data_IF_528084077123
#
_entry.id   IF_528084077123
#
_cell.length_a   1.000
_cell.length_b   1.000
_cell.length_c   1.000
_cell.angle_alpha   90.00
_cell.angle_beta   90.00
_cell.angle_gamma   90.00
#
_symmetry.space_group_name_H-M   'P 1'
#
loop_
_entity.id
_entity.type
_entity.pdbx_description
1 polymer ?
#
# COMPACT_ATOMS: atom_id res chain seq x y z
N UNK A 1 -1.16 -4.67 42.91
CA UNK A 1 -1.09 -4.20 42.46
C UNK A 1 0.29 -3.46 41.21
N UNK A 2 -0.25 -4.14 40.26
CA UNK A 2 1.08 -5.09 38.73
C UNK A 2 1.38 -3.58 38.51
N UNK A 3 2.63 -3.47 38.67
CA UNK A 3 3.40 -2.26 37.98
C UNK A 3 3.17 -2.81 36.39
N UNK A 4 2.69 -2.02 35.41
CA UNK A 4 2.98 -1.74 34.21
C UNK A 4 3.42 -1.05 33.98
N UNK A 5 5.18 -1.32 33.62
CA UNK A 5 6.22 -0.99 33.39
C UNK A 5 5.44 -0.21 31.75
N UNK A 6 5.86 1.41 31.78
CA UNK A 6 4.91 1.90 30.02
C UNK A 6 6.55 1.32 29.33
N UNK A 7 5.33 0.99 28.28
CA UNK A 7 6.43 0.24 26.98
C UNK A 7 7.01 1.48 26.36
N UNK A 8 8.30 1.13 26.18
CA UNK A 8 9.06 2.24 25.03
C UNK A 8 8.77 2.28 23.40
N UNK A 9 7.60 3.06 23.36
CA UNK A 9 7.24 3.10 21.87
C UNK A 9 8.89 3.80 21.62
N UNK A 10 9.19 3.29 20.12
CA UNK A 10 10.27 3.08 19.56
C UNK A 10 10.25 3.85 18.28
N UNK A 11 8.87 3.41 17.50
CA UNK A 11 8.30 4.25 16.17
C UNK A 11 6.89 4.59 16.19
N UNK A 12 6.88 6.04 16.05
CA UNK A 12 5.44 5.99 15.55
C UNK A 12 4.69 6.78 14.61
N UNK A 13 3.96 6.04 13.81
CA UNK A 13 3.54 7.16 12.55
C UNK A 13 2.04 6.83 12.52
N UNK A 14 1.68 8.07 11.29
CA UNK A 14 -0.25 7.58 11.17
C UNK A 14 0.02 7.48 9.49
N UNK A 15 -1.07 6.29 9.61
CA UNK A 15 -1.43 5.39 8.46
C UNK A 15 -2.04 5.23 8.57
N UNK A 16 -2.95 4.79 6.98
CA UNK A 16 -4.32 4.53 6.56
C UNK A 16 -4.28 3.14 6.77
N UNK A 17 -4.71 2.38 7.64
CA UNK A 17 -5.10 0.67 7.66
C UNK A 17 -6.53 0.37 6.79
N UNK A 18 -5.96 -0.72 6.16
CA UNK A 18 -7.14 -0.83 5.09
C UNK A 18 -7.61 -1.91 5.91
N UNK A 19 -8.92 -2.10 6.01
CA UNK A 19 -9.76 -3.54 6.87
C UNK A 19 -10.70 -3.90 5.56
N UNK A 20 -10.38 -5.37 5.51
CA UNK A 20 -11.93 -5.71 4.10
C UNK A 20 -11.80 -4.83 3.20
N UNK A 21 -10.70 -4.55 2.33
CA UNK A 21 -10.73 -4.12 0.71
C UNK A 21 -11.21 -3.20 -0.14
N UNK A 22 -11.93 -2.19 1.09
CA UNK A 22 -13.03 -1.20 0.78
C UNK A 22 -12.91 -0.08 1.45
N UNK A 23 -11.93 -0.15 2.87
CA UNK A 23 -12.07 1.45 3.69
C UNK A 23 -10.85 1.54 3.99
N UNK A 24 -10.29 2.39 3.36
CA UNK A 24 -8.47 3.05 4.44
C UNK A 24 -9.37 3.83 5.10
N UNK A 25 -8.82 3.68 6.87
CA UNK A 25 -9.51 4.33 8.12
C UNK A 25 -7.99 4.69 8.24
N UNK A 26 -8.76 6.10 8.64
CA UNK A 26 -7.18 6.76 9.64
C UNK A 26 -6.87 5.70 11.26
N UNK A 27 -5.40 5.72 11.20
CA UNK A 27 -4.83 4.77 12.27
C UNK A 27 -3.30 5.47 12.44
N UNK A 28 -2.91 4.77 13.64
CA UNK A 28 -1.64 5.03 14.44
C UNK A 28 -1.16 3.96 14.39
N UNK A 29 -0.03 3.40 13.94
CA UNK A 29 1.18 2.49 14.10
C UNK A 29 2.29 2.78 14.80
N UNK A 30 2.43 2.21 16.45
CA UNK A 30 3.12 1.98 17.17
C UNK A 30 3.99 0.73 17.20
N UNK A 31 5.20 1.09 17.20
CA UNK A 31 6.31 -0.02 17.07
C UNK A 31 7.22 0.16 18.72
N UNK A 32 6.73 -1.04 19.08
CA UNK A 32 7.28 -1.34 20.74
C UNK A 32 8.79 -2.30 20.33
N UNK A 33 9.53 -2.60 21.11
CA UNK A 33 10.86 -3.83 22.07
C UNK A 33 9.80 -5.02 20.93
N UNK A 34 9.04 -5.22 21.39
CA UNK A 34 8.31 -6.91 21.27
C UNK A 34 7.07 -6.88 20.18
N UNK A 35 6.26 -5.78 20.17
CA UNK A 35 5.22 -5.95 19.20
C UNK A 35 4.61 -4.36 18.45
N UNK A 36 4.04 -4.99 17.72
CA UNK A 36 3.32 -3.78 16.70
C UNK A 36 1.95 -3.64 16.87
N UNK A 37 1.55 -2.28 16.97
CA UNK A 37 -0.07 -1.67 17.94
C UNK A 37 -0.57 -1.29 16.41
N UNK A 38 -1.06 -1.64 15.64
CA UNK A 38 -2.10 -0.85 14.86
C UNK A 38 -3.53 -0.24 15.64
N UNK A 39 -3.71 1.24 15.69
CA UNK A 39 -4.37 2.17 15.90
C UNK A 39 -5.84 2.68 15.50
N UNK A 40 -6.65 1.88 15.11
CA UNK A 40 -7.82 2.40 14.56
C UNK A 40 -8.91 2.98 15.21
N UNK A 41 -9.95 4.16 14.70
CA UNK A 41 -10.89 4.45 15.02
C UNK A 41 -11.89 3.78 15.68
N UNK A 42 -12.03 2.84 15.22
CA UNK A 42 -12.75 1.55 16.15
C UNK A 42 -11.70 0.11 16.53
N UNK A 43 -10.84 -0.01 16.19
CA UNK A 43 -10.05 -1.35 16.92
C UNK A 43 -8.81 -0.76 16.64
N UNK A 44 -8.10 -1.55 17.87
CA UNK A 44 -6.92 -1.91 18.11
C UNK A 44 -6.09 -3.41 17.79
N UNK A 45 -5.42 -3.51 16.88
CA UNK A 45 -4.82 -5.10 16.24
C UNK A 45 -3.17 -5.09 17.02
N UNK A 46 -3.15 -5.91 17.96
CA UNK A 46 -1.74 -6.18 18.13
C UNK A 46 -1.14 -7.07 17.55
N UNK A 47 0.13 -6.72 17.16
CA UNK A 47 0.88 -8.32 16.67
C UNK A 47 1.90 -8.11 17.30
N UNK A 48 2.43 -9.44 17.76
CA UNK A 48 4.10 -9.73 18.17
C UNK A 48 4.94 -9.66 17.13
N UNK A 49 6.34 -8.50 17.30
CA UNK A 49 7.15 -8.55 16.16
C UNK A 49 7.54 -10.56 15.76
N UNK A 50 7.93 -11.50 16.53
CA UNK A 50 8.03 -12.39 16.33
C UNK A 50 7.34 -12.90 15.59
N UNK A 51 5.72 -12.77 15.50
CA UNK A 51 4.73 -13.72 14.71
C UNK A 51 4.83 -13.28 13.39
N UNK A 52 5.44 -12.00 13.32
CA UNK A 52 5.58 -11.08 11.55
C UNK A 52 6.61 -12.16 10.93
N UNK A 53 6.48 -12.89 10.14
CA UNK A 53 7.45 -13.93 8.97
C UNK A 53 7.53 -13.07 7.54
N UNK A 54 7.01 -12.22 7.26
CA UNK A 54 6.96 -11.98 5.96
C UNK A 54 6.88 -10.14 5.72
N UNK A 55 7.43 -9.64 5.30
CA UNK A 55 6.92 -7.78 5.00
C UNK A 55 6.94 -7.76 3.58
N UNK A 56 5.76 -7.31 2.41
CA UNK A 56 5.91 -7.34 1.31
C UNK A 56 5.17 -5.83 1.37
N UNK A 57 5.91 -5.17 0.25
CA UNK A 57 5.54 -3.71 -0.40
C UNK A 57 4.95 -4.23 -1.81
N UNK A 58 3.69 -4.12 -1.98
CA UNK A 58 3.08 -4.42 -3.42
C UNK A 58 2.62 -3.43 -4.25
N UNK A 59 2.73 -2.98 -4.86
CA UNK A 59 1.51 -2.36 -5.96
C UNK A 59 0.54 -2.35 -5.73
N UNK A 60 -0.94 -1.61 -5.60
CA UNK A 60 -2.33 -1.87 -5.60
C UNK A 60 -2.46 -2.79 -6.88
N UNK A 61 -2.79 -4.12 -7.19
CA UNK A 61 -2.64 -4.75 -8.47
C UNK A 61 -4.37 -4.26 -9.08
N UNK A 62 -4.71 -3.71 -9.66
CA UNK A 62 -5.93 -3.44 -10.11
C UNK A 62 -6.31 -4.00 -11.45
N UNK A 63 -7.09 -4.89 -11.70
CA UNK A 63 -7.08 -5.14 -12.83
C UNK A 63 -7.83 -5.05 -13.52
N UNK A 64 -8.69 -3.76 -13.42
CA UNK A 64 -9.14 -2.31 -13.89
C UNK A 64 -8.08 -1.80 -14.79
N UNK A 65 -6.88 -1.24 -14.57
CA UNK A 65 -6.11 -0.40 -15.37
C UNK A 65 -6.18 -1.29 -16.52
N UNK A 66 -5.63 -3.13 -16.75
CA UNK A 66 -5.51 -3.71 -17.43
C UNK A 66 -6.90 -4.00 -18.71
N UNK A 67 -8.14 -3.94 -18.17
CA UNK A 67 -9.30 -3.80 -18.44
C UNK A 67 -9.29 -2.97 -19.42
N UNK A 68 -9.21 -1.12 -18.73
CA UNK A 68 -9.32 -0.30 -19.06
C UNK A 68 -8.49 0.06 -20.41
N UNK A 69 -6.64 -0.39 -20.24
CA UNK A 69 -6.23 -0.38 -21.22
C UNK A 69 -6.49 -1.11 -22.60
N UNK A 70 -7.49 -2.44 -21.97
CA UNK A 70 -7.76 -3.07 -23.46
C UNK A 70 -8.84 -2.42 -24.04
N UNK A 71 -9.91 -1.83 -23.25
CA UNK A 71 -11.17 -1.33 -23.91
C UNK A 71 -10.48 0.08 -24.26
N UNK A 72 -9.57 1.11 -24.28
CA UNK A 72 -8.58 1.92 -24.91
C UNK A 72 -8.13 1.35 -26.28
N UNK A 73 -7.32 0.22 -26.38
CA UNK A 73 -6.85 -0.78 -27.64
C UNK A 73 -8.03 -0.79 -28.95
N UNK A 74 -8.86 -1.32 -28.08
CA UNK A 74 -9.91 -1.95 -29.21
C UNK A 74 -10.57 -0.97 -30.07
N UNK A 75 -11.12 0.03 -28.91
CA UNK A 75 -11.63 1.51 -29.76
C UNK A 75 -10.73 1.84 -30.54
N UNK A 76 -9.28 2.58 -30.37
CA UNK A 76 -8.86 2.97 -30.79
C UNK A 76 -8.24 2.16 -32.73
N UNK A 77 -8.46 0.98 -32.50
CA UNK A 77 -7.99 -0.29 -33.51
C UNK A 77 -9.47 0.07 -34.41
N UNK A 78 -10.53 0.12 -33.75
CA UNK A 78 -12.27 0.37 -34.39
C UNK A 78 -11.89 1.80 -35.32
N UNK A 79 -11.68 3.11 -34.72
CA UNK A 79 -11.04 4.41 -35.31
C UNK A 79 -10.55 4.56 -36.30
N UNK A 80 -9.28 3.48 -35.93
CA UNK A 80 -7.83 3.56 -37.09
C UNK A 80 -8.04 2.92 -38.51
N UNK A 81 -8.94 1.88 -38.20
CA UNK A 81 -9.66 0.90 -39.10
C UNK A 81 -10.64 1.08 -40.19
N UNK A 82 -11.46 2.31 -39.43
CA UNK A 82 -12.40 3.10 -40.58
C UNK A 82 -12.26 3.98 -41.24
N UNK A 83 -11.09 4.60 -41.43
CA UNK A 83 -10.52 6.04 -41.86
C UNK A 83 -11.70 6.73 -43.56
N UNK A 84 -12.11 5.52 -44.29
CA UNK A 84 -13.11 6.21 -44.92
C UNK A 84 -14.64 5.78 -45.32
N UNK A 85 -15.04 5.14 -44.61
CA UNK A 85 -16.39 4.65 -44.76
C UNK A 85 -17.67 4.84 -43.81
N UNK A 86 -18.53 5.96 -43.79
CA UNK A 86 -19.23 6.29 -43.06
C UNK A 86 -20.50 6.73 -43.92
N UNK A 87 -21.29 5.68 -44.01
CA UNK A 87 -22.14 5.94 -45.18
C UNK A 87 -23.70 5.55 -44.86
N UNK A 88 -23.91 5.83 -43.60
CA UNK A 88 -25.16 5.68 -42.75
C UNK A 88 -24.83 6.42 -41.33
N UNK A 89 -26.34 6.55 -40.98
CA UNK A 89 -26.54 6.63 -39.69
C UNK A 89 -26.02 5.81 -38.58
N UNK A 90 -26.53 4.58 -38.60
CA UNK A 90 -25.94 3.69 -37.92
C UNK A 90 -24.41 3.82 -37.91
N UNK A 91 -23.69 3.22 -38.89
CA UNK A 91 -22.30 3.06 -39.00
C UNK A 91 -21.61 4.10 -38.48
N UNK A 92 -22.40 5.92 -38.39
CA UNK A 92 -21.50 6.78 -37.57
C UNK A 92 -22.14 6.65 -36.29
N UNK A 93 -22.87 6.03 -35.97
CA UNK A 93 -23.08 5.77 -34.13
C UNK A 93 -21.83 3.93 -34.20
N UNK A 94 -21.91 3.39 -34.78
CA UNK A 94 -21.21 2.39 -34.16
C UNK A 94 -19.64 2.46 -34.57
N UNK A 95 -18.78 3.48 -35.85
CA UNK A 95 -17.48 3.28 -35.60
C UNK A 95 -17.19 4.60 -35.58
N UNK A 96 -17.72 5.69 -34.60
CA UNK A 96 -17.38 7.11 -34.85
C UNK A 96 -17.59 7.34 -33.46
N UNK A 97 -19.28 7.53 -33.37
CA UNK A 97 -19.74 8.67 -31.78
C UNK A 97 -19.20 6.88 -30.77
N UNK A 98 -19.45 5.81 -30.66
CA UNK A 98 -19.39 4.46 -29.98
C UNK A 98 -17.90 3.99 -29.27
N UNK A 99 -16.87 4.02 -30.39
CA UNK A 99 -15.74 4.29 -30.19
C UNK A 99 -15.17 4.97 -29.67
N UNK A 100 -15.92 6.73 -29.63
CA UNK A 100 -15.15 8.03 -29.09
C UNK A 100 -15.87 8.26 -28.07
N UNK A 101 -16.53 7.37 -27.30
CA UNK A 101 -17.20 7.74 -26.22
C UNK A 101 -16.31 6.48 -25.53
N UNK A 102 -16.03 5.30 -26.09
CA UNK A 102 -15.14 3.88 -25.09
C UNK A 102 -13.68 4.50 -25.00
N UNK A 103 -13.23 5.02 -25.87
CA UNK A 103 -11.80 6.07 -25.89
C UNK A 103 -11.57 6.91 -24.51
N UNK A 104 -13.10 8.03 -24.92
CA UNK A 104 -12.93 8.76 -23.56
C UNK A 104 -13.31 8.74 -22.24
N UNK A 105 -14.28 7.09 -21.79
CA UNK A 105 -14.35 6.78 -20.78
C UNK A 105 -12.92 5.91 -20.21
N UNK A 106 -12.64 5.27 -21.16
CA UNK A 106 -11.25 4.59 -20.91
C UNK A 106 -10.23 5.22 -20.73
N UNK A 107 -9.95 6.58 -21.19
CA UNK A 107 -8.90 7.48 -20.48
C UNK A 107 -9.09 7.93 -19.17
N UNK A 108 -10.58 8.17 -18.93
CA UNK A 108 -10.70 8.71 -17.74
C UNK A 108 -10.84 7.84 -16.47
N UNK A 109 -10.98 6.55 -16.89
CA UNK A 109 -10.98 5.55 -15.81
C UNK A 109 -9.44 5.26 -15.79
N UNK A 110 -8.48 4.99 -16.65
CA UNK A 110 -6.94 5.18 -16.11
C UNK A 110 -6.42 6.40 -15.54
N UNK A 111 -7.06 7.95 -15.90
CA UNK A 111 -6.19 8.62 -15.26
C UNK A 111 -6.82 8.82 -13.82
N UNK A 112 -8.37 8.63 -13.60
CA UNK A 112 -8.67 8.09 -12.07
C UNK A 112 -7.84 7.12 -11.51
N UNK A 113 -7.14 6.08 -12.03
CA UNK A 113 -6.86 4.90 -11.44
C UNK A 113 -5.63 5.51 -11.09
N UNK A 114 -4.85 6.64 -12.09
CA UNK A 114 -3.43 6.89 -11.98
C UNK A 114 -3.58 8.11 -10.76
N UNK A 115 -4.34 8.80 -10.67
CA UNK A 115 -4.74 8.89 -9.47
C UNK A 115 -4.80 8.81 -8.20
N UNK A 116 -5.99 7.56 -7.82
CA UNK A 116 -6.54 6.67 -6.96
C UNK A 116 -4.96 5.72 -6.49
N UNK A 117 -3.53 5.67 -7.50
CA UNK A 117 -2.77 4.90 -7.22
C UNK A 117 -2.36 4.86 -5.87
N UNK A 118 -2.20 3.71 -5.11
CA UNK A 118 -1.38 3.44 -3.98
C UNK A 118 -0.30 2.28 -3.68
N UNK A 119 0.34 2.20 -2.50
CA UNK A 119 1.11 1.07 -2.17
C UNK A 119 0.31 0.26 -1.17
N UNK A 120 0.37 -0.76 -0.87
CA UNK A 120 0.20 -1.77 0.27
C UNK A 120 1.32 -2.34 1.06
N UNK A 121 1.38 -2.62 1.58
CA UNK A 121 2.43 -3.16 2.71
C UNK A 121 1.53 -4.15 3.53
N UNK A 122 1.95 -5.39 3.02
CA UNK A 122 1.06 -6.87 3.77
C UNK A 122 2.44 -7.40 4.88
N UNK A 123 1.76 -7.72 5.83
CA UNK A 123 2.41 -8.27 6.77
C UNK A 123 1.80 -9.15 7.25
N UNK A 124 2.15 -10.38 6.81
CA UNK A 124 2.16 -11.93 6.94
C UNK A 124 2.18 -12.54 8.43
N UNK A 125 1.59 -12.84 8.99
CA UNK A 125 1.98 -13.59 10.98
C UNK A 125 1.58 -14.88 10.68
N UNK A 126 2.38 -15.45 11.48
CA UNK A 126 2.31 -17.24 11.69
C UNK A 126 1.18 -18.02 11.53
N UNK A 127 0.55 -17.15 11.69
CA UNK A 127 -1.46 -17.43 12.07
C UNK A 127 -2.24 -17.30 11.38
N UNK A 128 -1.62 -17.36 9.71
CA UNK A 128 -2.41 -16.73 8.16
C UNK A 128 -3.12 -15.64 8.56
N UNK A 129 -3.05 -14.82 9.68
CA UNK A 129 -3.33 -12.98 9.92
C UNK A 129 -2.60 -12.51 8.86
N UNK A 130 -2.90 -11.68 7.81
CA UNK A 130 -2.32 -10.46 7.25
C UNK A 130 -3.33 -9.31 7.85
N UNK A 131 -2.34 -8.22 7.59
CA UNK A 131 -2.31 -7.04 7.99
C UNK A 131 -1.92 -6.21 6.96
N UNK A 132 -2.60 -5.46 6.15
CA UNK A 132 -2.91 -4.70 5.20
C UNK A 132 -2.49 -3.27 5.44
N UNK A 133 -1.38 -2.08 5.00
CA UNK A 133 -1.41 -0.80 5.30
C UNK A 133 -1.40 -0.36 3.84
N UNK A 134 -2.29 0.99 3.82
CA UNK A 134 -2.65 1.71 2.24
C UNK A 134 -1.90 2.89 2.27
N UNK A 135 -0.56 2.89 1.94
CA UNK A 135 -0.22 4.54 1.64
C UNK A 135 -0.19 4.95 0.43
N UNK A 136 -0.31 6.26 0.09
CA UNK A 136 0.24 6.73 -1.52
C UNK A 136 1.65 6.98 -1.18
N UNK A 137 2.32 7.19 -0.06
CA UNK A 137 3.56 7.46 -0.42
C UNK A 137 4.54 6.14 -0.18
N UNK A 138 5.42 5.76 -0.86
CA UNK A 138 6.30 4.57 -1.03
C UNK A 138 7.54 4.55 0.42
N UNK A 139 7.89 5.50 0.84
CA UNK A 139 8.64 6.16 1.57
C UNK A 139 7.81 5.72 2.63
N UNK A 140 6.50 6.25 2.86
CA UNK A 140 6.23 5.68 4.41
C UNK A 140 6.31 4.57 4.78
N UNK A 141 5.65 3.75 3.77
CA UNK A 141 6.07 2.04 3.87
C UNK A 141 7.05 1.53 4.10
N UNK A 142 8.19 2.10 3.64
CA UNK A 142 9.33 1.67 3.31
C UNK A 142 10.08 1.49 4.76
N UNK A 143 9.88 3.36 5.89
CA UNK A 143 9.98 3.64 6.95
C UNK A 143 9.84 2.75 7.97
N UNK A 144 8.41 1.92 7.30
CA UNK A 144 7.57 1.04 8.62
C UNK A 144 8.30 -0.12 8.38
N UNK A 145 8.47 -0.57 7.42
CA UNK A 145 9.05 -1.62 6.92
C UNK A 145 10.11 -1.86 7.33
N UNK A 146 11.35 -0.72 7.77
CA UNK A 146 12.43 -1.03 8.09
C UNK A 146 12.61 -1.08 9.66
N UNK A 147 11.45 -0.31 10.05
CA UNK A 147 11.28 0.05 11.44
C UNK A 147 11.30 -1.82 12.17
N UNK A 148 9.92 -2.17 11.41
CA UNK A 148 9.53 -3.72 11.93
C UNK A 148 10.97 -4.74 11.82
N UNK A 149 11.65 -4.60 10.77
CA UNK A 149 12.86 -5.17 10.77
C UNK A 149 14.02 -5.10 11.53
N UNK A 150 13.93 -3.67 11.59
CA UNK A 150 15.31 -3.45 12.88
C UNK A 150 14.73 -3.87 14.06
N UNK A 151 13.91 -3.82 14.59
CA UNK A 151 13.43 -4.19 15.70
C UNK A 151 13.68 -5.66 15.78
N UNK A 152 13.23 -6.91 14.65
CA UNK A 152 13.17 -8.27 14.42
C UNK A 152 14.21 -8.68 14.31
N UNK A 153 15.58 -7.97 14.17
CA UNK A 153 16.72 -8.40 14.01
C UNK A 153 17.57 -8.03 15.26
N UNK A 154 17.02 -7.40 15.97
CA UNK A 154 17.45 -7.24 17.59
C UNK A 154 18.59 -5.73 17.28
N UNK A 155 18.69 -5.36 16.49
CA UNK A 155 19.22 -4.21 16.51
C UNK A 155 19.25 -3.54 17.49
N UNK A 156 17.69 -3.26 17.93
CA UNK A 156 17.52 -2.07 19.04
C UNK A 156 17.83 -2.74 20.12
N UNK A 157 18.09 -3.80 20.37
CA UNK A 157 18.43 -4.61 21.75
C UNK A 157 19.99 -4.24 22.00
N UNK A 158 20.74 -4.91 20.53
CA UNK A 158 22.24 -4.36 20.67
C UNK A 158 22.42 -2.84 20.81
N UNK A 159 22.04 -2.14 20.44
CA UNK A 159 21.97 -0.09 20.62
C UNK A 159 21.88 -0.34 21.86
N UNK A 160 20.51 -0.42 22.54
CA UNK A 160 20.32 -0.42 23.80
C UNK A 160 20.97 -0.86 25.16
N UNK A 161 21.72 -2.31 24.83
CA UNK A 161 22.71 -2.66 25.21
C UNK A 161 24.02 -2.16 25.64
N UNK A 162 24.43 -1.57 24.33
CA UNK A 162 25.70 -0.77 23.92
C UNK A 162 25.60 1.17 24.57
N UNK A 163 24.46 1.37 25.23
CA UNK A 163 23.81 2.41 25.40
C UNK A 163 24.24 2.29 27.11
N UNK A 164 23.83 1.22 27.58
CA UNK A 164 23.92 1.04 29.35
C UNK A 164 25.60 0.69 29.39
N UNK A 165 26.16 -0.23 28.64
CA UNK A 165 27.46 -0.20 29.11
C UNK A 165 28.33 0.58 28.05
N UNK A 166 28.68 1.90 29.00
CA UNK A 166 29.67 2.71 27.88
C UNK A 166 31.03 1.76 27.47
N UNK A 167 31.17 1.95 26.15
CA UNK A 167 32.16 2.46 25.38
C UNK A 167 32.43 2.87 23.61
N UNK A 168 32.88 4.11 23.69
CA UNK A 168 33.86 4.80 22.58
C UNK A 168 32.82 4.38 21.69
N UNK A 169 32.94 5.66 20.11
CA UNK A 169 33.13 6.17 18.93
C UNK A 169 33.25 5.12 18.05
N UNK A 170 32.99 5.11 16.86
CA UNK A 170 33.44 4.88 15.57
C UNK A 170 32.87 6.06 14.64
N UNK A 171 33.36 6.53 14.36
CA UNK A 171 34.19 7.62 13.46
C UNK A 171 33.48 6.84 11.63
N UNK A 172 32.45 7.18 11.37
CA UNK A 172 32.86 6.94 9.88
C UNK A 172 34.21 7.64 8.98
N UNK A 173 34.72 6.70 8.02
CA UNK A 173 35.54 6.15 7.21
C UNK A 173 35.04 5.62 6.33
#
# INVERSE_FOLDING_TARGET
>A
MEITIPEKVLFETNVYTVENDLKARRGKVRITEDRVLFESVEELKIAPISAIRTIRIKRDEKLGFLIAGTIFGFASLILFSFLPHIDSFLSAVLFFILPTVMLTTSTLLIYWWKLTRSFLLSLLMEYGREVEIRSKNFDDLLEIANAIELVRIGAVRKLTQRKNGESKTLSYL
#
